data_IF_753550584095
#
_entry.id   IF_753550584095
#
_cell.length_a   1.000
_cell.length_b   1.000
_cell.length_c   1.000
_cell.angle_alpha   90.00
_cell.angle_beta   90.00
_cell.angle_gamma   90.00
#
_symmetry.space_group_name_H-M   'P 1'
#
loop_
_entity.id
_entity.type
_entity.pdbx_description
1 polymer ?
#
# COMPACT_ATOMS: atom_id res chain seq x y z
N UNK A 1 17.76 3.65 -8.26
CA UNK A 1 17.89 5.30 -7.81
C UNK A 1 17.92 5.04 -6.12
N UNK A 2 16.67 4.39 -5.70
CA UNK A 2 16.43 4.51 -3.75
C UNK A 2 17.84 3.86 -3.54
N UNK A 3 18.19 2.33 -3.39
CA UNK A 3 19.52 1.96 -3.41
C UNK A 3 20.60 2.62 -3.41
N UNK A 4 21.05 2.82 -4.69
CA UNK A 4 21.69 3.75 -4.70
C UNK A 4 21.93 4.95 -3.62
N UNK A 5 20.54 5.75 -3.36
CA UNK A 5 20.56 6.80 -2.76
C UNK A 5 20.79 6.10 -1.33
N UNK A 6 20.22 5.12 -0.84
CA UNK A 6 20.21 4.32 0.16
C UNK A 6 21.99 4.21 1.10
N UNK A 7 22.27 3.69 -0.24
CA UNK A 7 23.58 2.98 0.15
C UNK A 7 24.89 4.40 0.63
N UNK A 8 24.32 5.41 -0.34
CA UNK A 8 25.52 6.79 -0.41
C UNK A 8 25.61 7.18 0.57
N UNK A 9 23.82 7.52 1.31
CA UNK A 9 24.03 8.08 3.13
C UNK A 9 24.37 7.56 3.81
N UNK A 10 24.40 5.71 3.91
CA UNK A 10 24.75 5.10 4.90
C UNK A 10 26.46 5.25 4.67
N UNK A 11 27.28 5.10 3.51
CA UNK A 11 28.44 5.13 3.48
C UNK A 11 29.27 6.73 3.94
N UNK A 12 28.45 7.86 3.92
CA UNK A 12 28.90 9.16 4.59
C UNK A 12 28.85 9.02 5.78
N UNK A 13 27.68 7.97 6.91
CA UNK A 13 27.93 8.05 7.99
C UNK A 13 28.84 6.83 8.47
N UNK A 14 29.68 6.46 7.56
CA UNK A 14 30.43 5.01 7.86
C UNK A 14 29.52 4.01 8.03
N UNK A 15 28.72 3.73 7.68
CA UNK A 15 27.90 2.41 8.00
C UNK A 15 28.10 1.65 6.69
N UNK A 16 28.66 0.40 6.75
CA UNK A 16 28.96 -0.75 5.72
C UNK A 16 27.58 -1.65 5.65
N UNK A 17 26.74 -1.11 6.21
CA UNK A 17 25.51 -2.57 5.67
C UNK A 17 25.02 -2.58 4.22
N UNK A 18 24.94 -3.68 3.88
CA UNK A 18 24.62 -3.90 2.25
C UNK A 18 23.58 -3.53 2.17
N UNK A 19 22.84 -2.79 0.86
CA UNK A 19 21.64 -2.57 0.19
C UNK A 19 21.59 -2.98 -0.91
N UNK A 20 20.21 -4.11 -1.22
CA UNK A 20 20.32 -4.80 -2.60
C UNK A 20 18.95 -4.48 -2.84
N UNK A 21 18.37 -4.57 -3.96
CA UNK A 21 16.79 -4.66 -4.58
C UNK A 21 16.38 -5.85 -5.20
N UNK A 22 15.13 -6.15 -4.80
CA UNK A 22 14.55 -7.43 -5.49
C UNK A 22 13.49 -6.90 -6.54
N UNK A 23 13.23 -7.25 -7.43
CA UNK A 23 11.68 -7.57 -8.23
C UNK A 23 11.08 -9.02 -7.53
N UNK A 24 9.92 -8.73 -6.84
CA UNK A 24 9.07 -9.48 -6.65
C UNK A 24 8.13 -9.91 -6.64
N UNK A 25 7.54 -10.85 -6.99
CA UNK A 25 6.51 -11.22 -7.51
C UNK A 25 5.32 -11.25 -5.93
N UNK A 26 3.93 -11.10 -6.44
CA UNK A 26 2.90 -11.05 -5.30
C UNK A 26 1.96 -12.38 -6.14
N UNK A 27 2.20 -13.65 -5.16
CA UNK A 27 0.51 -14.30 -5.76
C UNK A 27 -0.49 -13.56 -5.26
N UNK A 28 -1.55 -13.67 -5.90
CA UNK A 28 -3.20 -13.47 -5.88
C UNK A 28 -3.87 -14.06 -5.94
N UNK A 29 -5.22 -14.45 -5.51
CA UNK A 29 -6.26 -15.12 -6.14
C UNK A 29 -6.75 -14.91 -7.30
N UNK A 30 -7.12 -16.36 -8.35
CA UNK A 30 -7.78 -15.82 -9.94
C UNK A 30 -9.40 -15.20 -9.75
N UNK A 31 -9.98 -15.68 -8.41
CA UNK A 31 -11.38 -15.69 -8.24
C UNK A 31 -11.29 -14.54 -7.57
N UNK A 32 -10.22 -13.65 -7.25
CA UNK A 32 -10.80 -12.32 -6.09
C UNK A 32 -11.64 -11.25 -7.34
N UNK A 33 -12.78 -10.84 -6.27
CA UNK A 33 -13.55 -10.46 -6.85
C UNK A 33 -13.45 -8.79 -7.64
N UNK A 34 -12.29 -8.51 -7.70
CA UNK A 34 -11.86 -6.90 -7.98
C UNK A 34 -11.69 -7.06 -9.47
N UNK A 35 -11.38 -8.55 -10.03
CA UNK A 35 -11.21 -9.08 -11.25
C UNK A 35 -12.49 -8.47 -12.13
N UNK A 36 -14.18 -8.89 -11.60
CA UNK A 36 -14.77 -8.53 -12.11
C UNK A 36 -15.50 -7.33 -12.05
N UNK A 37 -15.06 -6.57 -11.17
CA UNK A 37 -15.74 -5.10 -10.72
C UNK A 37 -14.29 -4.41 -10.46
N UNK A 38 -13.21 -4.18 -11.16
CA UNK A 38 -11.83 -3.65 -11.04
C UNK A 38 -12.51 -2.41 -10.50
N UNK A 39 -11.54 -1.67 -9.79
CA UNK A 39 -11.39 -0.42 -8.55
C UNK A 39 -10.29 0.30 -8.65
N UNK A 40 -9.07 -0.29 -8.77
CA UNK A 40 -7.82 0.46 -9.03
C UNK A 40 -8.01 1.48 -10.26
N UNK A 41 -7.75 2.89 -9.73
CA UNK A 41 -7.43 3.92 -10.82
C UNK A 41 -6.39 3.74 -11.16
N UNK A 42 -6.22 3.45 -12.17
CA UNK A 42 -4.63 3.73 -13.10
C UNK A 42 -4.66 4.86 -14.29
N UNK A 43 -3.53 5.43 -14.62
CA UNK A 43 -3.61 6.38 -15.62
C UNK A 43 -4.11 7.76 -15.52
N UNK A 44 -4.31 8.60 -16.85
CA UNK A 44 -4.53 9.88 -16.26
C UNK A 44 -6.31 10.42 -15.91
N UNK A 45 -6.43 11.34 -15.74
CA UNK A 45 -7.87 11.64 -15.97
C UNK A 45 -8.73 12.57 -16.86
N UNK A 46 -9.68 11.87 -17.00
CA UNK A 46 -10.81 12.08 -18.19
C UNK A 46 -11.45 12.96 -17.60
N UNK A 47 -12.63 13.48 -18.71
CA UNK A 47 -13.96 14.27 -18.60
C UNK A 47 -14.50 13.33 -18.88
N UNK A 48 -16.11 13.71 -18.84
CA UNK A 48 -17.32 12.48 -19.34
C UNK A 48 -16.92 12.68 -20.93
N UNK A 49 -16.98 13.33 -21.90
CA UNK A 49 -16.89 12.95 -23.11
C UNK A 49 -15.38 12.20 -23.42
N UNK A 50 -14.41 12.45 -22.83
CA UNK A 50 -12.90 11.79 -23.09
C UNK A 50 -13.66 9.80 -22.94
N UNK A 51 -14.04 9.78 -21.48
CA UNK A 51 -14.35 8.25 -21.37
C UNK A 51 -15.74 7.96 -22.00
N UNK A 52 -16.31 8.46 -22.42
CA UNK A 52 -17.47 7.96 -23.54
C UNK A 52 -16.48 7.64 -24.38
N UNK A 53 -15.79 8.44 -25.18
CA UNK A 53 -15.39 7.89 -26.29
C UNK A 53 -14.16 6.95 -26.15
N UNK A 54 -13.19 6.78 -25.31
CA UNK A 54 -13.00 5.77 -24.91
C UNK A 54 -12.99 4.35 -24.33
N UNK A 55 -14.46 4.52 -23.79
CA UNK A 55 -15.23 3.30 -23.83
C UNK A 55 -15.78 2.46 -24.73
N UNK A 56 -15.77 3.99 -26.09
CA UNK A 56 -16.26 2.75 -27.62
C UNK A 56 -14.96 2.71 -28.29
N UNK A 57 -13.72 3.66 -28.56
CA UNK A 57 -12.63 3.35 -28.90
C UNK A 57 -11.65 1.94 -28.09
N UNK A 58 -11.95 1.48 -26.55
CA UNK A 58 -10.99 1.09 -25.94
C UNK A 58 -12.26 -0.06 -25.21
N UNK A 59 -12.72 -1.11 -25.79
CA UNK A 59 -14.10 -1.85 -25.20
C UNK A 59 -13.45 -2.72 -23.98
N UNK A 60 -12.34 -3.23 -23.90
CA UNK A 60 -11.98 -3.86 -23.06
C UNK A 60 -11.35 -2.92 -21.72
N UNK A 61 -11.40 -1.61 -21.62
CA UNK A 61 -11.29 -0.90 -20.29
C UNK A 61 -12.78 -0.53 -19.82
N UNK A 62 -12.20 -0.75 -18.67
CA UNK A 62 -13.52 -0.60 -17.42
C UNK A 62 -12.57 0.93 -17.28
N UNK A 63 -13.87 2.42 -17.47
CA UNK A 63 -13.78 3.41 -16.55
C UNK A 63 -14.54 3.91 -15.72
N UNK A 64 -13.87 4.14 -14.16
CA UNK A 64 -15.05 4.33 -13.70
C UNK A 64 -14.77 6.40 -13.32
N UNK A 65 -15.97 6.90 -12.50
CA UNK A 65 -15.93 8.07 -11.87
C UNK A 65 -15.07 8.22 -10.61
N UNK A 66 -14.08 8.78 -10.25
CA UNK A 66 -13.11 8.00 -9.23
C UNK A 66 -13.18 9.79 -8.23
N UNK A 67 -13.44 10.87 -8.98
CA UNK A 67 -13.97 12.50 -8.42
C UNK A 67 -15.66 12.37 -8.09
N UNK A 68 -15.98 13.54 -7.32
CA UNK A 68 -16.69 14.35 -7.47
C UNK A 68 -17.79 15.01 -8.57
N UNK A 69 -18.81 14.65 -9.08
CA UNK A 69 -19.36 15.69 -9.90
C UNK A 69 -18.73 16.78 -10.66
N UNK A 70 -18.30 18.05 -9.49
CA UNK A 70 -18.07 19.11 -9.58
C UNK A 70 -16.45 19.29 -10.01
N UNK A 71 -15.73 18.31 -9.92
CA UNK A 71 -14.69 17.99 -11.30
C UNK A 71 -14.83 17.62 -12.23
N UNK A 72 -14.35 18.58 -13.35
CA UNK A 72 -14.46 18.45 -14.70
C UNK A 72 -13.53 16.91 -15.01
N UNK A 73 -12.51 17.08 -14.91
CA UNK A 73 -11.79 15.46 -14.98
C UNK A 73 -11.79 14.45 -14.45
N UNK A 74 -13.14 13.87 -13.88
CA UNK A 74 -13.31 12.91 -12.70
C UNK A 74 -13.20 11.12 -13.25
N UNK A 75 -13.38 11.24 -14.16
CA UNK A 75 -12.78 9.77 -15.01
C UNK A 75 -11.66 8.81 -14.32
N UNK A 76 -11.83 7.96 -14.00
CA UNK A 76 -10.32 7.05 -14.81
C UNK A 76 -10.51 5.88 -15.14
N UNK A 77 -9.46 5.16 -15.70
CA UNK A 77 -9.30 3.78 -15.97
C UNK A 77 -9.25 3.56 -14.78
N UNK A 78 -10.14 2.12 -14.62
CA UNK A 78 -9.91 0.85 -13.37
C UNK A 78 -9.04 -0.20 -13.74
N UNK A 79 -8.05 -1.02 -12.68
CA UNK A 79 -8.12 -2.02 -13.47
C UNK A 79 -8.14 -2.64 -11.63
N UNK A 80 -8.12 -4.36 -12.12
CA UNK A 80 -8.19 -5.18 -10.90
C UNK A 80 -7.05 -4.92 -9.96
N UNK A 81 -7.14 -4.65 -8.87
CA UNK A 81 -6.53 -5.07 -6.97
C UNK A 81 -6.23 -5.86 -6.67
N UNK A 82 -6.19 -7.20 -7.07
CA UNK A 82 -6.77 -8.50 -5.72
C UNK A 82 -5.84 -7.93 -4.64
N UNK A 83 -6.29 -8.80 -3.92
CA UNK A 83 -5.68 -8.75 -2.28
C UNK A 83 -4.50 -9.79 -2.22
N UNK A 84 -3.18 -9.43 -1.91
CA UNK A 84 -1.91 -9.87 -2.03
C UNK A 84 -1.87 -11.40 -0.70
N UNK A 85 -1.60 -12.06 -1.43
CA UNK A 85 -1.97 -13.41 -0.96
C UNK A 85 -0.25 -14.01 -0.23
N UNK A 86 0.92 -13.92 -1.24
CA UNK A 86 2.15 -14.11 -0.39
C UNK A 86 2.99 -13.78 -1.47
N UNK A 87 4.32 -13.55 -0.86
CA UNK A 87 5.60 -12.73 -1.79
C UNK A 87 6.28 -14.46 -2.05
N UNK A 88 6.37 -14.15 -3.45
CA UNK A 88 7.23 -15.55 -4.15
C UNK A 88 7.91 -15.67 -3.40
N UNK A 89 9.29 -14.43 -3.94
CA UNK A 89 10.38 -14.33 -3.25
C UNK A 89 11.21 -14.37 -1.68
N UNK A 90 9.78 -14.45 -0.96
CA UNK A 90 10.19 -14.04 0.87
C UNK A 90 11.07 -14.80 1.12
N UNK A 91 11.45 -15.93 1.14
CA UNK A 91 12.43 -16.99 1.68
C UNK A 91 13.75 -16.55 1.65
N UNK A 92 14.22 -15.83 0.33
CA UNK A 92 15.05 -15.25 0.20
C UNK A 92 15.69 -13.63 0.44
N UNK A 93 14.26 -13.03 1.09
CA UNK A 93 14.19 -11.66 1.77
C UNK A 93 14.47 -12.42 3.07
N UNK A 94 13.94 -12.73 3.31
CA UNK A 94 14.26 -13.73 5.35
C UNK A 94 15.65 -13.92 4.95
N UNK A 95 16.48 -14.37 4.38
CA UNK A 95 17.66 -15.14 4.27
C UNK A 95 18.55 -13.60 4.09
N UNK A 96 18.31 -12.61 3.42
CA UNK A 96 18.69 -11.47 2.72
C UNK A 96 19.22 -10.87 4.34
N UNK A 97 17.98 -10.74 5.06
CA UNK A 97 17.55 -9.86 6.16
C UNK A 97 18.43 -10.76 7.44
N UNK A 98 18.44 -11.44 7.74
CA UNK A 98 19.00 -12.90 8.57
C UNK A 98 20.64 -12.19 8.11
N UNK A 99 20.98 -12.01 6.83
CA UNK A 99 22.54 -11.94 6.61
C UNK A 99 22.75 -10.39 6.84
N UNK A 100 21.70 -9.26 7.70
CA UNK A 100 21.73 -8.06 7.59
C UNK A 100 21.84 -7.44 6.69
N UNK A 101 21.38 -7.43 5.65
CA UNK A 101 20.99 -6.85 4.14
C UNK A 101 19.73 -5.80 4.31
N UNK A 102 20.36 -4.69 3.84
CA UNK A 102 19.03 -3.76 3.62
C UNK A 102 18.20 -4.28 2.26
N UNK A 103 16.47 -4.90 2.75
CA UNK A 103 16.13 -5.19 1.38
C UNK A 103 15.08 -4.50 1.05
N UNK A 104 15.66 -3.82 -0.09
CA UNK A 104 14.11 -2.77 -1.06
C UNK A 104 13.39 -3.90 -1.94
N UNK A 105 12.38 -4.09 -0.82
CA UNK A 105 11.54 -4.81 -1.98
C UNK A 105 9.80 -4.53 -1.97
N UNK A 106 8.78 -4.87 -2.70
CA UNK A 106 7.81 -4.58 -2.79
C UNK A 106 7.36 -3.51 -3.58
N UNK A 107 8.37 -2.92 -4.52
CA UNK A 107 8.67 -1.99 -5.37
C UNK A 107 7.13 -1.27 -5.98
N UNK A 108 6.08 -0.19 -5.93
CA UNK A 108 4.78 -0.63 -6.77
C UNK A 108 3.76 -1.27 -6.28
N UNK A 109 3.83 -2.26 -5.22
CA UNK A 109 3.17 -3.43 -4.49
C UNK A 109 3.75 -5.00 -5.22
N UNK A 110 4.76 -4.81 -6.31
CA UNK A 110 5.25 -6.23 -6.68
C UNK A 110 4.57 -6.82 -8.14
N UNK A 111 4.72 -7.49 -9.20
CA UNK A 111 4.40 -8.22 -10.02
C UNK A 111 3.20 -9.30 -9.70
N UNK A 112 1.89 -9.37 -9.89
CA UNK A 112 0.69 -9.74 -9.59
C UNK A 112 1.02 -11.04 -10.12
N UNK A 113 1.01 -12.38 -9.79
CA UNK A 113 0.80 -13.77 -10.03
C UNK A 113 -0.38 -14.63 -9.84
N UNK A 114 -0.39 -15.94 -11.00
CA UNK A 114 -1.83 -16.67 -10.08
C UNK A 114 -0.63 -17.63 -10.58
N UNK A 115 -1.54 -19.21 -9.78
CA UNK A 115 -0.96 -20.00 -9.71
C UNK A 115 -1.99 -20.84 -10.74
N UNK A 116 -1.44 -21.43 -12.13
CA UNK A 116 -1.26 -21.71 -13.50
C UNK A 116 -1.19 -23.34 -13.50
N UNK A 117 -1.63 -23.88 -14.79
CA UNK A 117 -1.02 -25.60 -14.88
C UNK A 117 0.34 -25.65 -14.82
N UNK A 118 1.18 -24.78 -15.40
CA UNK A 118 2.55 -25.02 -15.41
C UNK A 118 3.24 -24.60 -14.95
N UNK A 119 2.96 -24.00 -14.10
CA UNK A 119 3.20 -22.91 -12.58
C UNK A 119 2.49 -21.69 -12.61
N UNK A 120 3.30 -20.75 -11.88
CA UNK A 120 2.75 -19.43 -12.03
C UNK A 120 2.59 -18.90 -12.98
N UNK A 121 1.52 -17.55 -13.50
CA UNK A 121 1.90 -17.01 -14.35
C UNK A 121 1.19 -15.62 -14.18
N UNK A 122 1.93 -14.32 -15.02
CA UNK A 122 1.50 -13.24 -14.61
C UNK A 122 -0.09 -12.46 -14.93
N UNK A 123 -0.35 -11.99 -13.90
CA UNK A 123 -1.73 -11.82 -13.67
C UNK A 123 -2.22 -9.68 -14.60
N UNK A 124 -3.30 -9.56 -14.92
CA UNK A 124 -3.67 -8.33 -15.54
C UNK A 124 -4.06 -7.65 -14.10
N UNK A 125 -3.66 -7.38 -13.47
CA UNK A 125 -4.01 -6.63 -12.30
C UNK A 125 -2.49 -5.34 -11.26
N UNK A 126 -2.85 -4.61 -10.87
CA UNK A 126 -2.58 -3.33 -9.90
C UNK A 126 -2.40 -4.02 -8.68
N UNK A 127 -1.09 -4.59 -7.89
CA UNK A 127 -1.27 -4.28 -6.48
C UNK A 127 -1.75 -3.29 -5.64
N UNK A 128 -1.69 -2.86 -4.73
CA UNK A 128 -2.16 -2.09 -3.76
C UNK A 128 -0.81 -2.08 -2.76
N UNK A 129 0.07 -1.25 -3.12
CA UNK A 129 1.20 -1.24 -2.51
C UNK A 129 1.41 -1.10 -0.79
N UNK A 130 0.65 -0.11 -0.20
CA UNK A 130 0.24 -0.34 1.14
C UNK A 130 -0.08 -1.69 1.39
N UNK A 131 -1.02 -2.90 0.52
CA UNK A 131 -1.17 -4.06 1.56
C UNK A 131 -0.23 -4.83 1.01
N UNK A 132 0.42 -5.18 -0.40
CA UNK A 132 1.65 -5.84 -0.61
C UNK A 132 2.97 -5.63 0.55
N UNK A 133 2.99 -4.30 0.94
CA UNK A 133 4.15 -3.93 2.39
C UNK A 133 3.37 -4.83 3.58
N UNK A 134 2.20 -4.68 3.94
CA UNK A 134 1.55 -5.18 4.96
C UNK A 134 2.11 -6.54 5.01
N UNK A 135 1.63 -7.05 3.69
CA UNK A 135 1.46 -8.31 3.45
C UNK A 135 3.13 -8.92 3.85
N UNK A 136 3.98 -8.28 3.22
CA UNK A 136 5.64 -8.49 3.10
C UNK A 136 6.30 -8.60 5.08
N UNK A 137 5.55 -7.50 5.36
CA UNK A 137 5.66 -7.27 7.04
C UNK A 137 5.08 -8.37 7.60
N UNK A 138 4.39 -9.09 7.52
CA UNK A 138 3.22 -10.48 8.26
C UNK A 138 4.60 -11.38 8.22
N UNK A 139 4.76 -11.40 6.41
CA UNK A 139 5.58 -12.84 6.39
C UNK A 139 7.23 -13.01 6.42
N UNK A 140 7.63 -11.77 6.82
CA UNK A 140 9.06 -11.60 7.76
C UNK A 140 9.16 -11.43 8.86
N UNK A 141 8.14 -11.25 9.92
CA UNK A 141 8.04 -11.38 10.88
C UNK A 141 8.14 -9.95 11.33
N UNK A 142 8.03 -8.98 10.68
CA UNK A 142 8.02 -7.76 11.28
C UNK A 142 7.96 -6.77 12.28
N UNK A 143 8.64 -6.49 13.34
CA UNK A 143 7.87 -5.69 14.71
C UNK A 143 7.07 -4.35 14.49
N UNK A 144 7.67 -3.64 12.94
CA UNK A 144 6.28 -2.61 12.79
C UNK A 144 6.59 -2.10 11.51
N UNK A 145 5.27 -2.13 11.07
CA UNK A 145 4.90 -1.82 9.60
C UNK A 145 4.61 0.03 9.55
N UNK A 146 5.49 0.62 8.96
CA UNK A 146 5.79 1.84 9.12
C UNK A 146 5.64 2.40 7.32
N UNK A 147 4.09 3.04 7.27
CA UNK A 147 3.14 3.30 6.01
C UNK A 147 4.15 5.35 6.28
N UNK A 148 4.90 5.55 5.39
CA UNK A 148 5.33 7.18 5.06
C UNK A 148 4.48 7.93 4.08
N UNK A 149 3.99 8.97 4.73
CA UNK A 149 2.97 9.76 3.59
C UNK A 149 3.21 11.12 3.66
N UNK A 150 2.09 11.87 3.20
CA UNK A 150 2.22 13.27 3.21
C UNK A 150 1.45 14.16 4.35
N UNK A 151 1.17 13.05 4.83
CA UNK A 151 0.44 13.88 6.79
C UNK A 151 1.26 13.04 7.36
N UNK A 152 1.19 13.68 8.55
CA UNK A 152 1.57 13.59 9.70
C UNK A 152 0.91 12.29 10.35
N UNK A 153 -0.77 12.09 10.72
CA UNK A 153 -1.38 11.52 11.06
C UNK A 153 -2.52 10.86 9.59
N UNK A 154 -3.34 10.28 10.71
CA UNK A 154 -4.49 9.90 9.49
C UNK A 154 -5.38 10.87 10.58
N UNK A 155 -6.75 11.26 9.57
CA UNK A 155 -7.66 12.36 10.41
C UNK A 155 -8.69 11.65 10.51
N UNK A 156 -9.57 12.40 11.54
CA UNK A 156 -11.17 12.29 11.48
C UNK A 156 -11.65 13.70 11.20
N UNK A 157 -12.53 13.30 9.92
CA UNK A 157 -13.25 14.60 9.76
C UNK A 157 -12.37 16.09 8.74
N UNK A 158 -11.84 15.13 8.12
CA UNK A 158 -10.72 15.22 7.53
C UNK A 158 -11.17 16.65 6.35
N UNK A 159 -10.88 17.36 6.80
CA UNK A 159 -11.25 19.50 5.54
C UNK A 159 -11.88 19.87 6.72
N UNK A 160 -12.87 19.41 7.91
CA UNK A 160 -13.67 20.07 8.36
C UNK A 160 -13.49 20.98 9.25
N UNK A 161 -13.89 21.64 9.83
CA UNK A 161 -13.71 22.82 11.12
C UNK A 161 -13.13 21.85 12.72
N UNK A 162 -13.68 20.73 12.82
CA UNK A 162 -13.50 19.67 13.81
C UNK A 162 -12.63 18.31 13.32
N UNK A 163 -11.66 18.94 12.93
CA UNK A 163 -10.46 17.57 12.18
C UNK A 163 -9.80 17.59 13.00
N UNK A 164 -9.45 15.89 13.39
CA UNK A 164 -9.08 15.62 14.30
C UNK A 164 -7.88 14.80 14.04
N UNK A 165 -6.25 14.86 14.82
CA UNK A 165 -5.46 13.66 14.50
C UNK A 165 -6.12 12.41 15.00
N UNK A 166 -5.57 11.15 14.49
CA UNK A 166 -5.70 10.17 15.50
C UNK A 166 -4.72 9.65 15.76
N UNK A 167 -4.32 10.04 17.28
CA UNK A 167 -3.22 9.51 18.06
C UNK A 167 -2.44 7.60 17.71
N UNK A 168 -2.10 7.49 19.00
CA UNK A 168 -2.40 5.75 19.25
C UNK A 168 -3.57 5.31 19.57
N UNK A 169 -3.96 4.47 19.06
CA UNK A 169 -5.40 3.33 19.45
C UNK A 169 -5.43 1.91 18.88
N UNK A 170 -5.95 1.32 19.68
CA UNK A 170 -5.74 -0.15 19.36
C UNK A 170 -6.89 -0.41 18.31
N UNK A 171 -6.36 -1.92 17.54
CA UNK A 171 -6.97 -1.99 16.66
C UNK A 171 -7.99 -2.50 16.32
N UNK A 172 -8.95 -2.47 17.92
CA UNK A 172 -10.77 -2.29 17.98
C UNK A 172 -11.55 -1.08 17.70
N UNK A 173 -10.46 0.19 18.19
CA UNK A 173 -11.00 1.61 18.25
C UNK A 173 -10.51 1.69 16.72
N UNK A 174 -9.60 1.54 15.80
CA UNK A 174 -9.78 1.46 14.68
C UNK A 174 -10.29 0.91 13.29
N UNK A 175 -10.58 -0.33 13.72
CA UNK A 175 -11.57 -0.91 13.49
C UNK A 175 -12.95 0.33 13.05
N UNK A 176 -13.63 0.32 14.27
CA UNK A 176 -14.99 1.14 14.88
C UNK A 176 -14.49 2.48 14.15
N UNK A 177 -13.44 3.19 14.05
CA UNK A 177 -13.20 4.56 12.88
C UNK A 177 -13.02 4.30 11.21
N UNK A 178 -13.00 3.45 10.97
CA UNK A 178 -13.04 2.67 9.61
C UNK A 178 -14.35 2.27 9.20
N UNK A 179 -15.35 1.69 10.11
CA UNK A 179 -16.72 1.43 9.67
C UNK A 179 -17.44 2.26 9.57
N UNK A 180 -17.38 3.57 10.53
CA UNK A 180 -18.03 4.66 10.42
C UNK A 180 -17.55 5.73 8.80
N UNK A 181 -16.43 5.52 8.14
CA UNK A 181 -16.01 5.81 6.93
C UNK A 181 -15.53 7.19 7.17
N UNK A 182 -14.71 7.56 8.23
CA UNK A 182 -14.07 8.31 8.74
C UNK A 182 -12.46 8.90 7.84
N UNK A 183 -12.22 7.65 7.34
CA UNK A 183 -11.00 7.79 6.36
C UNK A 183 -11.41 7.57 4.63
N UNK A 184 -11.01 8.70 3.98
CA UNK A 184 -11.25 8.59 2.46
C UNK A 184 -10.56 7.70 1.63
N UNK A 185 -11.54 6.58 0.80
CA UNK A 185 -11.72 5.63 0.13
C UNK A 185 -10.48 5.83 -0.62
N UNK A 186 -10.02 6.99 -0.86
CA UNK A 186 -9.34 6.67 -2.36
C UNK A 186 -7.60 7.17 -1.92
N UNK A 187 -7.30 7.48 -0.51
CA UNK A 187 -6.03 7.83 -0.27
C UNK A 187 -5.91 7.33 1.63
N UNK A 188 -6.16 7.69 2.48
CA UNK A 188 -5.83 6.93 3.81
C UNK A 188 -5.97 5.95 4.21
N UNK A 189 -7.70 5.84 3.15
CA UNK A 189 -8.61 4.03 3.77
C UNK A 189 -7.77 2.90 3.32
N UNK A 190 -7.01 2.89 2.35
CA UNK A 190 -5.98 1.83 1.96
C UNK A 190 -5.13 1.58 3.39
N UNK A 191 -4.33 2.10 3.77
CA UNK A 191 -3.22 2.41 4.33
C UNK A 191 -3.83 2.14 5.91
N UNK A 192 -4.86 2.67 6.18
CA UNK A 192 -5.27 2.28 7.51
C UNK A 192 -5.53 1.00 7.62
N UNK A 193 -6.36 0.22 6.12
CA UNK A 193 -6.76 -1.32 6.06
C UNK A 193 -5.10 -2.12 6.08
N UNK A 194 -4.42 -2.06 5.80
CA UNK A 194 -3.40 -1.93 5.53
C UNK A 194 -2.48 -2.02 6.64
N UNK A 195 -2.68 -1.15 7.64
CA UNK A 195 -1.81 -1.26 9.04
C UNK A 195 -2.55 -2.27 9.99
N UNK A 196 -3.80 -1.84 9.76
CA UNK A 196 -4.94 -2.76 10.44
C UNK A 196 -4.67 -4.69 10.22
N UNK A 197 -4.70 -4.83 9.05
CA UNK A 197 -4.44 -6.50 8.71
C UNK A 197 -3.34 -6.86 9.42
N UNK A 198 -1.87 -5.84 9.33
CA UNK A 198 -0.54 -5.96 9.97
C UNK A 198 -0.83 -6.36 11.23
N UNK A 199 -1.49 -5.68 11.85
CA UNK A 199 -1.74 -5.55 13.50
C UNK A 199 -2.13 -7.08 13.52
N UNK A 200 -4.08 -7.03 12.98
CA UNK A 200 -4.64 -8.67 12.95
C UNK A 200 -3.98 -9.80 12.67
N UNK A 201 -3.15 -9.82 11.61
CA UNK A 201 -2.33 -11.24 11.68
C UNK A 201 -1.30 -11.28 12.71
N UNK A 202 -0.86 -10.17 13.55
CA UNK A 202 0.04 -11.27 14.83
C UNK A 202 0.92 -10.08 14.36
N UNK A 203 1.10 -8.69 13.82
CA UNK A 203 2.39 -7.86 13.71
C UNK A 203 2.23 -6.89 14.69
N UNK A 204 3.24 -6.82 15.59
CA UNK A 204 3.20 -5.98 16.72
C UNK A 204 2.85 -4.09 16.96
N UNK A 205 3.07 -3.66 15.60
CA UNK A 205 2.25 -2.46 15.67
C UNK A 205 2.59 -1.60 14.21
N UNK A 206 1.47 -1.11 14.43
CA UNK A 206 0.97 -0.38 12.35
C UNK A 206 1.48 1.24 12.80
N UNK A 207 2.25 1.62 11.98
CA UNK A 207 2.23 3.47 11.75
C UNK A 207 2.04 4.33 10.49
N UNK A 208 1.41 5.54 10.48
CA UNK A 208 1.25 6.05 9.74
C UNK A 208 1.31 7.30 9.90
N UNK A 209 2.51 7.95 9.27
CA UNK A 209 3.21 9.46 9.43
C UNK A 209 3.85 9.47 8.31
N UNK A 210 4.40 11.51 8.35
CA UNK A 210 5.29 12.02 7.26
C UNK A 210 6.26 11.16 7.00
N UNK A 211 6.91 11.60 6.09
CA UNK A 211 8.26 11.32 6.02
C UNK A 211 9.63 12.27 6.81
N UNK A 212 9.04 13.13 7.07
CA UNK A 212 9.71 13.81 8.21
C UNK A 212 9.42 13.51 9.86
N UNK A 213 8.86 12.58 9.96
CA UNK A 213 8.70 12.04 11.15
C UNK A 213 8.67 10.65 11.43
N UNK A 214 9.76 9.80 10.70
CA UNK A 214 10.06 8.46 10.42
C UNK A 214 10.32 8.16 11.56
N UNK A 215 11.73 8.78 12.04
CA UNK A 215 12.05 8.36 13.14
C UNK A 215 11.44 8.64 14.85
N UNK A 216 11.17 10.21 14.92
CA UNK A 216 10.27 10.53 16.40
C UNK A 216 9.00 9.07 16.32
N UNK A 217 8.53 8.52 14.80
CA UNK A 217 7.74 7.67 14.99
C UNK A 217 8.01 6.58 15.50
N UNK A 218 8.82 6.20 15.06
CA UNK A 218 9.13 4.49 15.44
C UNK A 218 10.08 4.54 17.33
N UNK A 219 10.10 5.74 17.76
CA UNK A 219 10.92 6.41 18.68
C UNK A 219 10.04 6.53 20.13
N UNK A 220 9.33 8.14 19.41
CA UNK A 220 8.65 9.11 20.60
C UNK A 220 6.95 8.18 20.52
N UNK A 221 6.74 7.41 19.31
CA UNK A 221 5.13 7.29 19.27
C UNK A 221 4.45 8.28 18.46
N UNK A 222 5.66 8.79 17.75
CA UNK A 222 4.65 9.92 16.34
C UNK A 222 3.81 9.37 15.66
N UNK A 223 2.50 10.22 15.23
CA UNK A 223 1.95 9.89 13.72
C UNK A 223 0.32 8.88 14.71
N UNK A 224 0.22 8.49 13.53
CA UNK A 224 -1.25 7.44 14.08
C UNK A 224 -0.01 6.20 14.45
N UNK A 225 -0.77 5.61 15.92
CA UNK A 225 0.33 4.16 16.09
C UNK A 225 -1.12 3.32 16.19
N UNK A 226 -1.51 1.95 15.42
CA UNK A 226 -2.60 0.81 15.38
C UNK A 226 -1.51 -0.11 16.30
N UNK A 227 -2.30 -0.49 17.88
CA UNK A 227 -1.85 -1.74 18.15
C UNK A 227 -2.21 -2.76 18.62
N UNK A 228 -2.09 -4.25 19.45
CA UNK A 228 -3.00 -4.98 19.29
C UNK A 228 -3.76 -4.69 20.58
#
# INVERSE_FOLDING_TARGET
MFTQALGNLLRAEGITTPVAAIVNQVRVSPDDPDYKDPSKPVGPFFTKAQADELAVSRPNWKIKQVKPETVEKRFRRVVASPQPIANVEVDVIRKMIDAGIIVVASGGGGVPVVEGKDGLEGSAAVIDKDLAGAKLAELIDADVFLILTDVSHAKLNYGKPDEQNVGEVSLAEMKELAARGDFLAGSMGPKVRACMKFVENGGGRAIITSLDHAFEAITEGFGTQIVG
#
